data_IF_236886001850
#
_entry.id   IF_236886001850
#
_cell.length_a   1.000
_cell.length_b   1.000
_cell.length_c   1.000
_cell.angle_alpha   90.00
_cell.angle_beta   90.00
_cell.angle_gamma   90.00
#
_symmetry.space_group_name_H-M   'P 1'
#
loop_
_entity.id
_entity.type
_entity.pdbx_description
1 polymer ?
#
# COMPACT_ATOMS: atom_id res chain seq x y z
N UNK A 1 -22.09 -6.75 30.39
CA UNK A 1 -21.19 -5.85 29.84
C UNK A 1 -20.04 -6.36 30.37
N UNK A 2 -19.32 -5.60 31.79
CA UNK A 2 -18.44 -6.05 32.57
C UNK A 2 -17.57 -6.99 32.87
N UNK A 3 -18.57 -8.81 33.16
CA UNK A 3 -18.87 -9.91 32.99
C UNK A 3 -18.26 -10.55 31.70
N UNK A 4 -18.58 -10.13 30.73
CA UNK A 4 -18.58 -10.19 29.61
C UNK A 4 -16.81 -9.76 28.84
N UNK A 5 -16.64 -8.89 29.11
CA UNK A 5 -15.42 -8.13 28.89
C UNK A 5 -14.12 -8.37 29.65
N UNK A 6 -14.69 -8.69 31.08
CA UNK A 6 -13.33 -9.54 31.61
C UNK A 6 -12.68 -10.57 31.32
N UNK A 7 -14.23 -11.54 31.04
CA UNK A 7 -13.93 -12.88 30.34
C UNK A 7 -12.83 -13.23 29.00
N UNK A 8 -13.49 -12.05 28.24
CA UNK A 8 -12.45 -12.01 27.14
C UNK A 8 -10.84 -11.78 27.18
N UNK A 9 -10.62 -10.59 28.00
CA UNK A 9 -9.32 -10.62 27.99
C UNK A 9 -8.67 -11.41 28.93
N UNK A 10 -8.77 -12.41 29.41
CA UNK A 10 -8.93 -13.61 30.59
C UNK A 10 -8.44 -14.62 29.34
N UNK A 11 -8.72 -14.79 27.59
CA UNK A 11 -8.18 -15.24 27.22
C UNK A 11 -7.57 -14.44 25.66
N UNK A 12 -6.42 -13.71 26.43
CA UNK A 12 -5.21 -13.07 25.81
C UNK A 12 -5.52 -12.71 24.40
N UNK A 13 -7.00 -12.34 24.02
CA UNK A 13 -7.20 -11.84 22.97
C UNK A 13 -7.00 -9.97 23.00
N UNK A 14 -6.15 -8.76 22.10
CA UNK A 14 -6.01 -7.38 22.40
C UNK A 14 -6.44 -6.28 22.66
N UNK A 15 -7.90 -7.05 23.58
CA UNK A 15 -8.60 -6.28 24.48
C UNK A 15 -7.52 -5.40 25.20
N UNK A 16 -6.74 -3.86 25.21
CA UNK A 16 -6.28 -3.61 26.07
C UNK A 16 -7.24 -2.64 27.07
N UNK A 17 -8.43 -1.80 26.34
CA UNK A 17 -9.33 -1.46 26.57
C UNK A 17 -10.93 -1.66 25.81
N UNK A 18 -12.05 -1.16 27.28
CA UNK A 18 -13.02 -1.32 26.89
C UNK A 18 -13.54 -0.67 25.57
N UNK A 19 -14.67 -1.05 25.10
CA UNK A 19 -15.28 -0.70 24.03
C UNK A 19 -16.50 0.60 24.03
N UNK A 20 -15.91 1.90 23.21
CA UNK A 20 -16.57 2.65 23.68
C UNK A 20 -17.19 3.18 22.11
N UNK A 21 -18.23 4.37 22.54
CA UNK A 21 -18.91 5.01 21.19
C UNK A 21 -17.99 5.79 20.69
N UNK A 22 -17.78 6.55 19.40
CA UNK A 22 -17.22 7.47 19.10
C UNK A 22 -17.83 8.39 19.14
N UNK A 23 -19.31 8.80 19.90
CA UNK A 23 -19.53 10.16 19.68
C UNK A 23 -18.76 10.38 21.25
N UNK A 24 -17.91 10.26 21.86
CA UNK A 24 -17.32 10.12 23.11
C UNK A 24 -15.93 11.13 23.10
N UNK A 25 -15.65 11.40 21.61
CA UNK A 25 -14.24 11.71 21.47
C UNK A 25 -13.88 12.78 20.60
N UNK A 26 -15.52 13.94 20.70
CA UNK A 26 -15.81 14.93 20.42
C UNK A 26 -15.94 15.22 19.16
N UNK A 27 -16.68 15.98 18.58
CA UNK A 27 -16.82 16.34 16.77
C UNK A 27 -15.72 15.58 15.74
N UNK A 28 -15.50 14.27 15.46
CA UNK A 28 -14.83 13.27 15.17
C UNK A 28 -13.83 14.16 14.41
N UNK A 29 -13.31 14.95 14.06
CA UNK A 29 -12.19 15.15 12.82
C UNK A 29 -10.86 15.21 13.38
N UNK A 30 -10.02 14.91 12.84
CA UNK A 30 -8.69 14.72 13.61
C UNK A 30 -7.53 15.28 12.04
N UNK A 31 -6.49 16.03 12.10
CA UNK A 31 -5.35 15.76 11.24
C UNK A 31 -4.73 14.84 11.29
N UNK A 32 -4.74 14.13 9.93
CA UNK A 32 -4.42 12.91 9.55
C UNK A 32 -3.73 12.81 8.53
N UNK A 33 -2.62 11.59 7.96
CA UNK A 33 -2.27 11.33 7.27
C UNK A 33 -2.74 9.77 7.03
N UNK A 34 -3.36 9.79 5.46
CA UNK A 34 -4.37 8.31 5.33
C UNK A 34 -4.17 7.95 3.97
N UNK A 35 -3.66 6.60 3.25
CA UNK A 35 -3.60 6.19 2.24
C UNK A 35 -4.77 5.53 1.20
N UNK A 36 -4.95 6.33 0.01
CA UNK A 36 -5.67 5.90 -0.56
C UNK A 36 -5.65 5.05 -1.86
N UNK A 37 -6.08 4.39 -2.43
CA UNK A 37 -5.31 3.16 -3.60
C UNK A 37 -6.32 2.18 -4.14
N UNK A 38 -5.92 0.98 -4.42
CA UNK A 38 -6.19 0.04 -5.32
C UNK A 38 -6.74 -0.91 -4.27
N UNK A 39 -8.09 -1.18 -4.42
CA UNK A 39 -8.33 -2.54 -3.25
C UNK A 39 -8.53 -3.94 -3.97
N UNK A 40 -7.92 -4.78 -4.04
CA UNK A 40 -8.00 -6.11 -4.89
C UNK A 40 -8.13 -7.38 -3.71
N UNK A 41 -9.37 -7.28 -3.41
CA UNK A 41 -10.92 -7.90 -2.30
C UNK A 41 -10.91 -9.36 -2.81
N UNK A 42 -10.95 -10.10 -1.75
CA UNK A 42 -11.12 -11.17 -1.84
C UNK A 42 -12.84 -11.80 -1.37
N UNK A 43 -13.69 -12.57 -1.76
CA UNK A 43 -14.84 -12.70 -1.90
C UNK A 43 -15.29 -13.09 -0.13
N UNK A 44 -14.47 -13.55 0.63
CA UNK A 44 -13.99 -13.56 2.05
C UNK A 44 -14.57 -12.02 2.85
N UNK A 45 -13.85 -11.19 2.15
CA UNK A 45 -14.35 -9.73 2.54
C UNK A 45 -15.77 -9.33 2.28
N UNK A 46 -16.20 -9.94 1.01
CA UNK A 46 -18.12 -9.50 0.79
C UNK A 46 -18.73 -10.47 1.85
N UNK A 47 -18.27 -11.39 2.61
CA UNK A 47 -18.83 -12.23 3.56
C UNK A 47 -19.10 -11.67 4.94
N UNK A 48 -17.68 -11.27 5.22
CA UNK A 48 -17.16 -10.66 6.15
C UNK A 48 -18.59 -9.66 6.67
N UNK A 49 -18.47 -8.85 5.07
CA UNK A 49 -18.92 -6.97 5.60
C UNK A 49 -20.88 -7.75 5.73
N UNK A 50 -21.05 -8.60 5.23
CA UNK A 50 -22.68 -9.19 4.95
C UNK A 50 -22.70 -9.88 6.62
N UNK A 51 -22.10 -11.02 6.81
CA UNK A 51 -21.96 -11.38 8.58
C UNK A 51 -22.11 -9.83 9.89
N UNK A 52 -21.02 -9.23 9.26
CA UNK A 52 -21.04 -7.89 10.33
C UNK A 52 -22.13 -6.88 10.34
N UNK A 53 -22.87 -6.62 8.96
CA UNK A 53 -24.10 -5.84 8.78
C UNK A 53 -25.31 -6.42 9.71
N UNK A 54 -25.46 -8.14 10.12
CA UNK A 54 -26.62 -8.78 10.01
C UNK A 54 -26.16 -8.96 11.37
N UNK A 55 -24.83 -8.73 12.17
CA UNK A 55 -24.90 -8.60 13.60
C UNK A 55 -24.76 -7.18 14.29
N UNK A 56 -24.86 -6.38 13.65
CA UNK A 56 -24.39 -4.83 14.54
C UNK A 56 -25.83 -4.05 13.42
N UNK A 57 -26.36 -4.07 12.83
CA UNK A 57 -27.26 -3.51 12.29
C UNK A 57 -26.85 -2.09 11.60
N UNK A 58 -27.61 -1.10 12.19
CA UNK A 58 -27.96 0.45 12.55
C UNK A 58 -26.20 1.13 13.83
N UNK A 59 -25.86 -0.19 14.88
CA UNK A 59 -25.22 0.36 15.80
C UNK A 59 -23.78 0.45 15.72
N UNK A 60 -23.46 0.34 14.35
CA UNK A 60 -22.07 0.33 13.87
C UNK A 60 -22.56 0.93 12.04
N UNK A 61 -21.42 1.55 12.27
CA UNK A 61 -20.94 2.15 10.69
C UNK A 61 -19.76 1.00 10.39
N UNK A 62 -20.43 0.44 9.29
CA UNK A 62 -19.19 -0.10 8.27
C UNK A 62 -18.62 0.64 7.49
N UNK A 63 -17.14 -0.17 6.97
CA UNK A 63 -16.38 0.67 6.21
C UNK A 63 -16.11 -0.33 4.86
N UNK A 64 -16.39 0.56 3.47
CA UNK A 64 -16.27 -0.01 1.96
C UNK A 64 -15.25 0.64 1.51
N UNK A 65 -14.74 0.18 -0.03
CA UNK A 65 -13.66 0.63 -0.48
C UNK A 65 -14.91 1.69 -1.57
N UNK A 66 -16.02 1.93 -2.06
CA UNK A 66 -16.91 2.18 -2.28
C UNK A 66 -18.12 2.77 -1.61
N UNK A 67 -18.18 3.53 -0.76
CA UNK A 67 -18.92 3.75 0.42
C UNK A 67 -20.58 4.07 0.54
N UNK A 68 -21.65 3.88 0.56
CA UNK A 68 -23.35 4.68 -0.12
C UNK A 68 -23.30 4.71 1.30
N UNK A 69 -24.27 6.43 1.46
CA UNK A 69 -25.29 6.89 2.69
C UNK A 69 -24.65 6.97 4.63
N UNK A 70 -24.63 6.06 4.83
CA UNK A 70 -24.26 6.00 6.22
C UNK A 70 -23.02 4.95 6.68
N UNK A 71 -22.29 4.82 5.40
CA UNK A 71 -20.97 3.46 5.61
C UNK A 71 -19.39 4.57 5.63
N UNK A 72 -19.10 3.94 6.09
CA UNK A 72 -17.28 4.89 5.79
C UNK A 72 -16.78 4.17 5.08
N UNK A 73 -15.79 5.28 3.95
CA UNK A 73 -14.71 4.87 3.05
C UNK A 73 -13.40 3.89 3.95
N UNK A 74 -13.23 3.21 3.21
CA UNK A 74 -12.51 1.65 3.79
C UNK A 74 -10.83 2.57 3.00
N UNK A 75 -10.18 2.42 4.21
CA UNK A 75 -8.59 3.49 3.93
C UNK A 75 -7.46 2.96 4.69
N UNK A 76 -6.60 3.28 4.51
CA UNK A 76 -5.32 2.97 5.24
C UNK A 76 -4.70 4.49 6.08
N UNK A 77 -4.78 4.35 7.55
CA UNK A 77 -4.17 5.20 8.22
C UNK A 77 -2.84 5.39 8.43
N UNK A 78 -1.96 5.91 7.86
CA UNK A 78 -0.54 6.30 8.21
C UNK A 78 -0.21 6.90 9.96
N UNK A 79 -0.99 7.78 9.69
CA UNK A 79 -0.62 8.50 11.06
C UNK A 79 -1.79 9.59 11.38
N UNK A 80 -2.28 9.79 12.76
CA UNK A 80 -3.07 11.01 13.43
C UNK A 80 -1.75 12.00 14.29
N UNK A 81 -2.18 13.08 13.61
CA UNK A 81 -0.69 13.98 14.17
C UNK A 81 -1.21 14.70 15.16
N UNK A 82 -2.64 15.58 15.01
CA UNK A 82 -3.09 16.73 16.02
C UNK A 82 -4.16 16.29 15.98
N UNK A 83 -5.20 16.58 16.93
CA UNK A 83 -6.34 16.22 17.46
C UNK A 83 -7.33 17.78 17.26
N UNK A 84 -8.55 18.03 16.78
CA UNK A 84 -8.96 19.27 16.18
C UNK A 84 -9.02 20.01 17.38
N UNK A 85 -9.59 20.12 18.81
CA UNK A 85 -9.65 20.92 19.46
C UNK A 85 -8.00 21.29 20.08
N UNK A 86 -7.13 20.76 20.11
CA UNK A 86 -5.82 21.33 20.32
C UNK A 86 -5.70 22.53 19.52
N UNK A 87 -6.11 23.39 18.90
CA UNK A 87 -5.56 24.34 18.12
C UNK A 87 -6.92 24.98 17.31
N UNK A 88 -7.82 25.73 17.94
CA UNK A 88 -8.98 26.19 17.60
C UNK A 88 -9.00 27.21 16.63
N UNK A 89 -7.61 27.87 16.81
CA UNK A 89 -7.28 28.93 16.12
C UNK A 89 -6.27 29.57 15.16
N UNK A 90 -5.28 27.86 15.18
CA UNK A 90 -4.05 28.08 14.34
C UNK A 90 -4.08 27.79 12.78
N UNK A 91 -5.49 28.18 12.20
CA UNK A 91 -5.31 27.25 10.25
C UNK A 91 -3.68 27.70 10.12
N UNK A 92 -3.18 28.19 9.87
CA UNK A 92 -1.85 28.84 9.48
C UNK A 92 -0.93 27.83 10.09
N UNK A 93 -0.51 27.41 11.21
CA UNK A 93 0.51 26.81 11.57
C UNK A 93 -0.23 25.02 11.53
N UNK A 94 -0.84 24.86 11.31
CA UNK A 94 -1.91 24.13 10.71
C UNK A 94 -1.55 22.84 9.58
N UNK A 95 -1.80 24.09 8.80
CA UNK A 95 -1.06 24.52 7.05
C UNK A 95 0.01 24.01 7.16
N UNK A 96 0.89 24.75 7.80
CA UNK A 96 2.66 24.58 8.08
C UNK A 96 2.77 22.67 8.16
N UNK A 97 2.30 22.66 9.32
CA UNK A 97 2.32 20.74 9.73
C UNK A 97 1.75 19.71 8.61
N UNK A 98 0.60 20.31 7.48
CA UNK A 98 0.58 19.58 6.96
C UNK A 98 1.52 19.25 5.59
N UNK A 99 2.17 20.98 5.38
CA UNK A 99 3.02 20.24 4.13
C UNK A 99 3.91 20.07 4.59
N UNK A 100 4.24 20.61 5.67
CA UNK A 100 5.64 19.51 6.49
C UNK A 100 5.16 17.99 6.54
N UNK A 101 4.31 17.15 6.87
CA UNK A 101 3.99 16.23 6.59
C UNK A 101 3.60 15.55 5.27
N UNK A 102 3.64 16.29 4.69
CA UNK A 102 3.39 15.82 3.16
C UNK A 102 4.78 15.89 2.52
N UNK A 103 5.35 17.17 2.88
CA UNK A 103 6.78 16.73 2.09
C UNK A 103 7.83 15.63 2.97
N UNK A 104 7.48 15.19 4.14
CA UNK A 104 8.53 14.03 4.36
C UNK A 104 7.60 12.89 3.90
N UNK A 105 5.96 12.52 3.13
CA UNK A 105 5.78 11.60 2.93
C UNK A 105 6.22 11.72 1.66
N UNK A 106 6.21 12.76 0.48
CA UNK A 106 6.97 12.64 -0.61
C UNK A 106 8.11 12.22 -1.14
N UNK A 107 9.27 12.41 0.23
CA UNK A 107 10.54 12.17 -0.12
C UNK A 107 10.51 10.81 0.35
N UNK A 108 10.07 10.27 1.13
CA UNK A 108 10.14 8.63 1.38
C UNK A 108 9.83 8.18 0.22
N UNK A 109 8.10 8.49 -0.79
CA UNK A 109 7.84 7.68 -1.35
C UNK A 109 7.81 6.47 -1.17
N UNK A 110 6.72 6.58 0.24
CA UNK A 110 6.51 5.09 0.68
C UNK A 110 5.11 4.77 0.04
N UNK A 111 5.14 3.65 -1.32
CA UNK A 111 4.41 3.02 -2.01
C UNK A 111 3.83 1.70 -1.38
N UNK A 112 3.61 1.21 -0.06
CA UNK A 112 3.14 0.17 0.28
C UNK A 112 2.34 -0.64 -0.47
N UNK A 113 2.24 -2.34 -0.94
CA UNK A 113 1.58 -2.98 -1.04
C UNK A 113 1.36 -3.99 0.41
N UNK A 114 -0.73 -3.71 0.89
CA UNK A 114 -0.18 -4.49 2.41
C UNK A 114 -1.45 -5.84 1.91
N UNK A 115 -1.19 -6.69 2.06
CA UNK A 115 -2.01 -7.68 2.56
C UNK A 115 -3.01 -7.67 3.92
N UNK A 116 -4.25 -7.47 3.77
CA UNK A 116 -4.85 -7.78 5.11
C UNK A 116 -5.42 -8.96 5.42
N UNK A 117 -5.07 -9.36 6.80
CA UNK A 117 -5.52 -11.28 6.89
C UNK A 117 -5.29 -10.92 8.34
N UNK A 118 -6.89 -11.18 9.15
CA UNK A 118 -7.66 -11.19 10.17
C UNK A 118 -8.16 -10.30 10.18
N UNK A 119 -8.60 -10.38 11.80
CA UNK A 119 -9.43 -8.97 12.50
C UNK A 119 -8.81 -8.60 13.74
N UNK A 120 -8.47 -7.62 13.78
CA UNK A 120 -8.32 -6.89 14.94
C UNK A 120 -8.94 -6.10 15.92
N UNK A 121 -9.23 -6.44 17.11
CA UNK A 121 -10.32 -5.01 17.83
C UNK A 121 -9.26 -3.72 18.06
N UNK A 122 -10.30 -2.59 18.26
CA UNK A 122 -9.58 -1.57 18.20
C UNK A 122 -10.69 -0.71 19.54
N UNK A 123 -10.40 -0.08 20.63
CA UNK A 123 -11.60 1.03 21.46
C UNK A 123 -12.79 0.69 20.96
N UNK A 124 -12.97 1.46 19.83
CA UNK A 124 -13.70 1.77 19.13
C UNK A 124 -14.72 0.75 17.81
N UNK A 125 -14.29 -0.70 17.80
CA UNK A 125 -14.77 -1.38 16.71
C UNK A 125 -13.66 -2.28 15.85
N UNK A 126 -13.55 -2.25 14.75
CA UNK A 126 -13.11 -3.75 14.28
C UNK A 126 -12.50 -3.40 13.56
N UNK A 127 -11.25 -3.76 12.86
CA UNK A 127 -10.00 -3.71 11.67
C UNK A 127 -9.66 -4.50 11.06
N UNK A 128 -9.37 -4.81 9.82
CA UNK A 128 -8.71 -5.90 9.13
C UNK A 128 -6.98 -5.38 9.72
N UNK A 129 -6.30 -6.27 10.08
CA UNK A 129 -4.72 -6.40 10.16
C UNK A 129 -4.22 -6.35 8.97
N UNK A 130 -3.47 -5.45 8.96
CA UNK A 130 -2.79 -5.27 7.45
C UNK A 130 -0.74 -5.92 8.10
N UNK A 131 -0.30 -6.10 6.73
CA UNK A 131 0.97 -6.36 7.13
C UNK A 131 1.96 -5.93 5.35
N UNK A 132 2.89 -5.58 5.59
CA UNK A 132 3.62 -5.82 4.45
C UNK A 132 5.21 -5.30 4.58
N UNK A 133 6.15 -5.60 3.34
CA UNK A 133 7.21 -6.40 3.27
C UNK A 133 7.89 -4.85 4.02
N UNK A 134 7.30 -3.66 4.03
CA UNK A 134 8.32 -2.59 4.00
C UNK A 134 8.33 -2.00 5.68
N UNK A 135 7.22 -2.87 6.58
CA UNK A 135 7.18 -2.17 8.15
C UNK A 135 7.74 -1.38 8.62
N UNK A 136 9.35 -2.13 8.22
CA UNK A 136 10.12 -1.14 8.80
C UNK A 136 10.61 0.37 8.54
N UNK A 137 10.20 0.41 7.28
CA UNK A 137 10.01 1.93 6.73
C UNK A 137 8.71 2.50 6.78
N UNK A 138 7.70 1.49 7.48
CA UNK A 138 6.56 2.61 7.88
C UNK A 138 6.73 3.16 8.81
N UNK A 139 7.64 2.65 9.92
CA UNK A 139 7.91 2.84 11.49
C UNK A 139 9.21 4.33 11.19
N UNK A 140 9.68 4.13 10.29
CA UNK A 140 10.49 5.23 10.24
C UNK A 140 10.15 6.38 9.64
N UNK A 141 9.12 6.53 9.11
CA UNK A 141 8.49 7.51 8.07
C UNK A 141 7.50 8.32 8.86
N UNK A 142 7.25 7.54 10.32
CA UNK A 142 5.96 8.31 11.49
C UNK A 142 7.00 8.78 12.28
N UNK A 143 8.02 8.11 12.18
CA UNK A 143 9.47 9.15 13.23
C UNK A 143 9.73 10.17 12.72
N UNK A 144 10.06 10.11 11.35
CA UNK A 144 10.80 11.25 10.43
C UNK A 144 9.51 11.97 10.53
N UNK A 145 8.56 11.81 10.12
CA UNK A 145 7.32 12.58 10.23
C UNK A 145 7.21 13.30 11.77
N UNK A 146 7.52 12.86 12.48
CA UNK A 146 7.41 13.50 14.17
C UNK A 146 8.67 14.36 14.52
N UNK A 147 9.58 13.81 14.15
CA UNK A 147 10.97 14.72 14.42
C UNK A 147 11.29 15.92 13.19
N UNK A 148 10.36 16.09 11.90
CA UNK A 148 10.57 16.93 10.95
C UNK A 148 9.56 18.16 11.76
N UNK A 149 8.46 17.66 12.28
CA UNK A 149 7.30 18.73 12.75
C UNK A 149 8.02 18.84 14.26
N UNK A 150 8.63 18.10 14.78
CA UNK A 150 9.50 18.98 16.22
C UNK A 150 11.00 20.17 15.59
N UNK A 151 11.38 19.40 15.08
CA UNK A 151 12.24 20.49 14.41
C UNK A 151 11.86 21.91 13.79
N UNK A 152 10.81 21.59 13.34
CA UNK A 152 10.13 22.97 12.72
C UNK A 152 8.93 24.30 13.79
N UNK A 153 9.12 23.25 15.03
CA UNK A 153 8.03 23.68 15.73
C UNK A 153 6.56 23.38 15.82
N UNK A 154 6.28 22.79 15.28
CA UNK A 154 5.01 22.59 14.29
C UNK A 154 4.16 21.65 15.36
N UNK A 155 2.57 21.61 15.23
CA UNK A 155 2.28 21.11 16.21
C UNK A 155 1.99 19.51 16.35
N UNK A 156 2.75 18.67 17.10
CA UNK A 156 2.59 17.29 16.83
C UNK A 156 1.90 16.63 18.26
N UNK A 157 0.91 16.34 18.48
CA UNK A 157 0.23 15.86 19.35
C UNK A 157 -0.64 14.43 18.95
N UNK A 158 0.36 13.08 18.52
CA UNK A 158 -0.14 11.94 18.04
C UNK A 158 -1.24 11.42 19.56
N UNK A 159 -2.52 11.53 18.56
CA UNK A 159 -3.16 11.37 20.14
C UNK A 159 -3.88 9.38 20.19
N UNK A 160 -3.25 8.46 19.09
CA UNK A 160 -2.95 7.48 19.49
C UNK A 160 -1.95 6.75 18.60
N UNK A 161 -1.19 6.37 19.27
CA UNK A 161 -0.02 5.63 19.00
C UNK A 161 -0.49 3.89 18.49
N UNK A 162 -0.32 3.93 17.38
CA UNK A 162 -0.59 2.41 17.04
C UNK A 162 0.54 1.90 16.03
N UNK A 163 1.23 1.00 16.50
CA UNK A 163 2.04 0.61 15.60
C UNK A 163 1.94 -1.05 14.47
N UNK A 164 0.40 -1.05 14.11
CA UNK A 164 -0.14 -2.09 13.41
C UNK A 164 -0.67 -1.43 12.14
N UNK A 165 -0.57 -1.87 10.80
CA UNK A 165 -1.20 -0.98 9.79
C UNK A 165 -2.47 -1.47 10.08
N UNK A 166 -3.54 -0.90 9.98
CA UNK A 166 -4.60 -1.45 9.97
C UNK A 166 -5.88 -0.69 9.19
N UNK A 167 -6.68 -1.36 8.25
CA UNK A 167 -8.14 -1.06 8.04
C UNK A 167 -9.58 -0.89 8.80
N UNK A 168 -9.54 0.09 9.28
CA UNK A 168 -11.09 -0.23 10.02
C UNK A 168 -12.38 -0.44 8.93
N UNK A 169 -12.92 -1.72 9.50
CA UNK A 169 -14.00 -2.77 9.32
C UNK A 169 -15.36 -1.87 9.49
N UNK A 170 -15.29 -1.35 11.04
CA UNK A 170 -16.59 -1.62 11.93
C UNK A 170 -16.24 -0.15 12.77
N UNK A 171 -17.35 0.76 13.28
CA UNK A 171 -17.01 1.42 14.24
C UNK A 171 -18.62 1.46 15.01
N UNK A 172 -18.62 1.34 16.34
CA UNK A 172 -19.55 1.79 17.19
C UNK A 172 -19.92 3.34 16.80
N UNK A 173 -21.43 3.40 16.73
CA UNK A 173 -22.64 4.61 15.96
C UNK A 173 -23.28 4.59 17.47
N UNK A 174 -23.34 3.41 18.50
CA UNK A 174 -23.93 3.11 19.88
C UNK A 174 -23.58 2.07 20.41
N UNK A 175 -23.51 1.99 21.96
CA UNK A 175 -22.54 1.27 22.63
C UNK A 175 -23.03 -0.28 22.95
N UNK A 176 -21.85 -1.24 22.30
CA UNK A 176 -22.71 -2.36 22.11
C UNK A 176 -22.86 -2.96 23.36
N UNK A 177 -23.71 -3.79 23.04
CA UNK A 177 -24.36 -4.93 24.14
C UNK A 177 -23.66 -5.99 24.23
N UNK A 178 -23.09 -6.82 25.25
CA UNK A 178 -22.59 -7.87 25.77
C UNK A 178 -22.61 -9.25 24.97
N UNK A 179 -23.54 -9.42 24.55
CA UNK A 179 -24.46 -10.80 23.89
C UNK A 179 -23.59 -10.49 22.10
N UNK A 180 -24.07 -9.27 21.55
CA UNK A 180 -22.94 -8.73 20.41
C UNK A 180 -21.53 -8.98 20.82
N UNK A 181 -20.70 -8.43 21.25
CA UNK A 181 -19.45 -8.77 21.62
C UNK A 181 -19.08 -10.34 21.92
N UNK A 182 -19.57 -11.19 22.49
CA UNK A 182 -19.62 -12.29 22.41
C UNK A 182 -19.73 -13.14 20.68
N UNK A 183 -20.65 -12.66 20.24
CA UNK A 183 -21.02 -13.54 18.84
C UNK A 183 -19.92 -12.52 17.71
N UNK A 184 -19.84 -11.15 17.21
CA UNK A 184 -18.47 -11.14 17.19
C UNK A 184 -16.83 -11.27 17.30
N UNK A 185 -16.71 -11.52 18.56
CA UNK A 185 -15.54 -12.59 19.35
C UNK A 185 -15.59 -13.85 18.41
N UNK A 186 -16.52 -14.52 18.31
CA UNK A 186 -16.39 -15.87 17.31
C UNK A 186 -16.54 -15.75 15.86
N UNK A 187 -16.48 -14.18 15.51
CA UNK A 187 -16.41 -14.26 13.53
C UNK A 187 -14.96 -13.55 13.95
N UNK A 188 -14.28 -12.81 14.58
CA UNK A 188 -12.86 -13.06 14.82
C UNK A 188 -12.22 -13.63 15.09
N UNK A 189 -12.12 -14.47 16.24
CA UNK A 189 -11.73 -16.12 16.11
C UNK A 189 -11.94 -16.64 14.64
N UNK A 190 -12.93 -17.29 13.98
CA UNK A 190 -13.33 -17.46 12.67
C UNK A 190 -12.48 -17.17 11.41
N UNK A 191 -12.33 -15.92 11.40
CA UNK A 191 -11.81 -15.02 9.87
C UNK A 191 -9.83 -14.79 11.13
N UNK A 192 -9.46 -15.41 11.52
CA UNK A 192 -7.95 -14.59 12.50
C UNK A 192 -7.13 -15.42 11.28
N UNK A 193 -6.78 -16.36 10.25
CA UNK A 193 -6.36 -16.71 9.51
C UNK A 193 -6.42 -16.59 7.89
N UNK A 194 -7.95 -15.93 7.97
CA UNK A 194 -8.69 -15.39 6.46
C UNK A 194 -7.45 -14.20 5.88
N UNK A 195 -7.04 -13.93 4.69
CA UNK A 195 -6.95 -13.01 3.90
C UNK A 195 -8.09 -12.25 3.59
N UNK A 196 -8.24 -11.01 3.67
CA UNK A 196 -9.60 -10.42 3.26
C UNK A 196 -9.31 -10.03 1.62
N UNK A 197 -8.13 -9.57 1.03
CA UNK A 197 -7.46 -8.62 0.23
C UNK A 197 -6.11 -7.93 0.56
N UNK A 198 -6.04 -7.05 -0.45
CA UNK A 198 -4.38 -6.77 -0.50
C UNK A 198 -5.14 -5.19 -1.01
N UNK A 199 -4.28 -4.19 -0.42
CA UNK A 199 -4.73 -2.85 -0.65
C UNK A 199 -3.16 -2.34 -1.22
N UNK A 200 -3.61 -1.28 -2.73
CA UNK A 200 -2.28 -0.84 -3.10
C UNK A 200 -2.35 0.91 -2.54
N UNK A 201 -1.41 1.02 -1.76
CA UNK A 201 -1.60 3.02 -1.89
C UNK A 201 -0.85 3.87 -3.08
N UNK A 202 -1.95 4.29 -3.63
CA UNK A 202 -0.90 5.04 -4.99
C UNK A 202 -0.83 6.60 -4.50
N UNK A 203 -1.82 6.70 -3.15
CA UNK A 203 -1.50 8.13 -3.10
C UNK A 203 -1.53 8.20 -1.11
N UNK A 204 -1.08 9.35 -0.81
CA UNK A 204 -0.78 9.63 1.03
C UNK A 204 -1.77 10.91 0.58
N UNK A 205 -2.91 11.27 1.42
CA UNK A 205 -3.71 12.65 1.85
C UNK A 205 -2.97 12.60 3.27
N UNK A 206 -2.71 14.43 3.17
CA UNK A 206 -2.71 14.89 4.49
C UNK A 206 -4.18 15.72 4.60
N UNK A 207 -4.90 15.69 5.55
CA UNK A 207 -5.78 16.74 5.47
C UNK A 207 -6.41 16.56 7.38
N UNK A 208 -7.76 17.21 6.76
CA UNK A 208 -8.58 17.01 7.47
C UNK A 208 -9.86 16.20 7.39
N UNK A 209 -9.78 15.03 8.23
CA UNK A 209 -10.89 13.63 8.11
C UNK A 209 -11.36 13.10 9.28
N UNK A 210 -12.68 12.82 9.29
CA UNK A 210 -13.31 12.57 10.00
C UNK A 210 -13.08 10.71 10.46
N UNK A 211 -14.02 10.59 11.84
CA UNK A 211 -13.77 9.05 11.55
C UNK A 211 -14.40 7.88 10.32
N UNK A 212 -15.38 8.80 9.70
CA UNK A 212 -16.50 8.10 8.56
C UNK A 212 -15.60 8.28 7.21
N UNK A 213 -14.65 9.10 6.92
CA UNK A 213 -14.39 9.22 5.87
C UNK A 213 -14.61 9.90 4.77
N UNK A 214 -15.83 10.16 5.20
CA UNK A 214 -17.30 10.60 3.80
C UNK A 214 -16.12 12.00 3.43
N UNK A 215 -16.57 12.27 1.81
CA UNK A 215 -16.28 13.28 1.45
C UNK A 215 -16.33 14.19 1.37
N UNK A 216 -17.56 14.57 2.02
CA UNK A 216 -18.26 15.83 2.59
C UNK A 216 -18.23 16.32 3.84
N UNK A 217 -16.73 14.72 4.73
CA UNK A 217 -15.85 15.21 6.21
C UNK A 217 -14.79 15.22 6.00
N UNK A 218 -14.47 15.31 4.81
CA UNK A 218 -12.62 15.53 4.45
C UNK A 218 -12.55 17.00 3.72
N UNK A 219 -11.18 17.24 4.05
CA UNK A 219 -10.58 18.38 3.79
C UNK A 219 -9.31 17.72 2.98
N UNK A 220 -9.11 17.26 2.02
CA UNK A 220 -8.14 16.94 1.49
C UNK A 220 -6.96 17.63 0.57
N UNK A 221 -6.06 18.15 1.79
CA UNK A 221 -5.17 19.25 1.77
C UNK A 221 -4.23 19.32 0.67
N UNK A 222 -3.52 18.46 0.80
CA UNK A 222 -2.29 17.66 0.29
C UNK A 222 -2.20 16.27 -0.24
N UNK A 223 -2.08 15.80 -1.57
CA UNK A 223 -2.37 14.96 -1.98
C UNK A 223 -0.97 14.56 -2.24
N UNK A 224 -0.25 13.63 -1.75
CA UNK A 224 1.34 13.42 -2.53
C UNK A 224 1.21 11.90 -3.11
N UNK A 225 1.19 11.84 -4.11
CA UNK A 225 1.40 10.62 -5.20
C UNK A 225 2.46 9.62 -4.66
N UNK A 226 2.14 8.21 -4.43
CA UNK A 226 3.63 7.38 -4.33
C UNK A 226 3.68 6.22 -5.38
N UNK A 227 4.88 5.93 -5.90
CA UNK A 227 5.20 5.24 -6.83
C UNK A 227 5.47 4.14 -6.31
N UNK A 228 5.35 2.52 -6.93
CA UNK A 228 6.24 1.83 -7.61
C UNK A 228 7.65 1.74 -8.22
N UNK A 229 8.41 2.13 -7.31
CA UNK A 229 9.79 1.72 -8.40
C UNK A 229 10.24 0.53 -8.32
N UNK A 230 11.02 0.25 -9.55
CA UNK A 230 11.63 -0.97 -10.28
C UNK A 230 12.62 -0.38 -11.02
N UNK A 231 13.72 -1.27 -10.14
CA UNK A 231 15.10 -1.12 -10.89
C UNK A 231 15.21 -1.91 -12.16
N UNK A 232 14.95 -1.15 -13.49
CA UNK A 232 15.84 -1.58 -14.77
C UNK A 232 16.76 -2.16 -14.64
N UNK A 233 17.17 -3.66 -14.86
CA UNK A 233 17.79 -4.39 -14.64
C UNK A 233 19.25 -4.37 -13.18
N UNK A 234 18.44 -3.75 -12.71
CA UNK A 234 19.47 -3.70 -10.80
C UNK A 234 19.86 -2.34 -11.09
N UNK A 235 19.89 -1.47 -11.75
CA UNK A 235 20.51 0.22 -12.02
C UNK A 235 19.76 0.93 -10.39
N UNK A 236 20.26 1.42 -9.58
CA UNK A 236 20.10 2.15 -9.01
C UNK A 236 20.32 4.03 -8.88
N UNK A 237 21.23 4.33 -9.81
CA UNK A 237 22.19 5.67 -10.12
C UNK A 237 22.51 5.78 -11.42
N UNK A 238 21.62 5.45 -12.47
CA UNK A 238 22.09 5.27 -13.74
C UNK A 238 22.39 4.07 -14.24
N UNK A 239 22.11 3.76 -15.64
CA UNK A 239 22.94 2.22 -16.15
C UNK A 239 24.28 2.22 -15.72
N UNK A 240 24.30 0.85 -15.67
CA UNK A 240 25.88 0.45 -15.06
C UNK A 240 25.62 -0.38 -15.82
N UNK A 241 26.38 -1.03 -17.54
CA UNK A 241 26.30 -1.88 -18.86
C UNK A 241 26.75 -3.31 -17.96
N UNK A 242 27.70 -3.51 -17.06
CA UNK A 242 28.46 -4.22 -16.73
C UNK A 242 28.20 -4.99 -15.48
N UNK A 243 27.08 -4.35 -14.82
CA UNK A 243 26.32 -4.68 -13.58
C UNK A 243 24.80 -5.18 -13.97
N UNK A 244 24.57 -4.65 -14.87
CA UNK A 244 23.01 -5.15 -15.39
C UNK A 244 23.00 -6.56 -15.67
N UNK A 245 21.68 -6.91 -15.10
CA UNK A 245 21.12 -8.57 -14.87
C UNK A 245 22.39 -9.49 -14.33
N UNK A 246 23.55 -8.70 -13.32
CA UNK A 246 24.44 -9.80 -12.69
C UNK A 246 23.50 -10.30 -11.43
N UNK A 247 23.72 -11.54 -11.40
CA UNK A 247 23.68 -11.98 -10.39
C UNK A 247 23.58 -11.68 -9.14
N UNK A 248 24.32 -11.65 -8.57
CA UNK A 248 24.91 -11.00 -7.32
C UNK A 248 24.26 -9.40 -7.16
N UNK A 249 23.97 -8.65 -8.12
CA UNK A 249 23.82 -7.17 -7.84
C UNK A 249 21.91 -7.58 -7.46
N UNK A 250 21.23 -8.37 -8.98
CA UNK A 250 19.78 -8.86 -8.33
C UNK A 250 19.70 -9.25 -7.15
N UNK A 251 20.46 -10.12 -6.65
CA UNK A 251 20.55 -10.63 -5.01
C UNK A 251 20.60 -9.84 -3.91
N UNK A 252 21.02 -9.10 -4.18
CA UNK A 252 21.62 -7.33 -3.23
C UNK A 252 20.57 -6.51 -3.40
N UNK A 253 19.99 -6.46 -4.60
CA UNK A 253 18.44 -5.79 -4.97
C UNK A 253 17.55 -6.48 -4.22
N UNK A 254 16.91 -7.61 -3.95
CA UNK A 254 16.66 -8.30 -3.72
C UNK A 254 16.34 -8.04 -2.07
N UNK A 255 17.92 -8.05 -1.45
CA UNK A 255 17.60 -8.40 -0.10
C UNK A 255 17.11 -6.74 0.51
N UNK A 256 18.01 -6.03 -0.18
CA UNK A 256 17.20 -4.70 0.09
C UNK A 256 15.98 -4.09 -0.04
N UNK A 257 15.02 -5.30 -0.43
CA UNK A 257 13.53 -5.27 -0.57
C UNK A 257 13.42 -4.57 -1.67
N UNK A 258 13.90 -4.11 -2.71
CA UNK A 258 13.51 -3.56 -4.44
C UNK A 258 12.59 -4.30 -4.77
N UNK A 259 12.25 -4.20 -6.30
CA UNK A 259 11.49 -4.48 -7.45
C UNK A 259 12.49 -4.24 -8.48
N UNK A 260 12.98 -5.07 -9.01
CA UNK A 260 13.60 -5.43 -10.26
C UNK A 260 13.22 -6.14 -11.29
N UNK A 261 13.54 -5.46 -12.73
CA UNK A 261 13.60 -5.56 -13.92
C UNK A 261 14.56 -6.62 -14.24
N UNK A 262 14.27 -7.72 -14.58
CA UNK A 262 15.19 -9.03 -15.26
C UNK A 262 15.09 -9.00 -16.73
N UNK A 263 16.01 -9.13 -17.53
CA UNK A 263 16.06 -9.62 -18.67
C UNK A 263 16.25 -10.97 -18.74
N UNK A 264 15.54 -11.83 -19.08
CA UNK A 264 15.66 -13.34 -19.74
C UNK A 264 15.59 -14.11 -20.61
N UNK A 265 16.57 -14.96 -21.46
CA UNK A 265 16.35 -15.99 -22.28
C UNK A 265 16.20 -17.00 -21.88
N UNK A 266 15.80 -18.06 -22.98
CA UNK A 266 15.68 -19.16 -22.81
C UNK A 266 16.20 -19.92 -24.03
N UNK A 267 17.61 -20.41 -24.09
CA UNK A 267 18.63 -20.52 -25.21
C UNK A 267 19.38 -21.88 -24.21
N UNK A 268 19.55 -22.44 -25.61
CA UNK A 268 20.06 -24.24 -25.54
C UNK A 268 19.19 -24.69 -24.26
N UNK A 269 18.35 -24.75 -23.88
CA UNK A 269 17.29 -25.78 -22.74
C UNK A 269 17.76 -25.04 -21.50
N UNK A 270 17.87 -23.99 -21.22
CA UNK A 270 18.81 -22.64 -20.06
C UNK A 270 18.04 -22.00 -20.29
N UNK A 271 17.80 -21.26 -18.87
CA UNK A 271 17.38 -20.18 -18.25
C UNK A 271 18.92 -19.19 -18.33
N UNK A 272 18.96 -17.66 -18.76
CA UNK A 272 20.02 -17.41 -18.62
C UNK A 272 19.43 -15.85 -18.57
N UNK A 273 20.32 -14.59 -17.40
CA UNK A 273 19.99 -13.50 -17.44
C UNK A 273 20.87 -13.34 -18.72
N UNK A 274 20.51 -11.65 -19.28
CA UNK A 274 21.42 -11.03 -19.92
C UNK A 274 20.85 -9.71 -20.66
N UNK A 275 20.68 -8.68 -21.31
CA UNK A 275 20.69 -7.46 -22.00
C UNK A 275 20.47 -7.95 -23.71
N UNK A 276 21.63 -7.95 -24.26
CA UNK A 276 21.68 -7.77 -25.42
C UNK A 276 21.97 -9.74 -26.04
N UNK A 277 22.25 -10.58 -25.19
CA UNK A 277 22.77 -12.34 -25.07
C UNK A 277 22.70 -13.08 -23.83
N UNK A 278 22.26 -14.06 -23.90
CA UNK A 278 22.47 -14.93 -22.98
C UNK A 278 23.66 -15.14 -22.08
N UNK A 279 23.83 -14.61 -20.42
CA UNK A 279 25.27 -14.11 -20.54
C UNK A 279 25.23 -14.73 -18.58
N UNK A 280 24.18 -14.95 -18.03
CA UNK A 280 24.46 -15.31 -16.32
C UNK A 280 23.62 -16.95 -16.38
N UNK A 281 23.38 -17.84 -16.56
CA UNK A 281 23.00 -18.73 -16.46
C UNK A 281 22.54 -19.10 -14.91
N UNK A 282 20.96 -19.38 -14.81
CA UNK A 282 19.96 -19.55 -13.73
C UNK A 282 18.97 -20.45 -13.97
N UNK A 283 18.41 -20.67 -12.93
CA UNK A 283 17.43 -21.63 -12.38
C UNK A 283 15.92 -21.21 -12.93
N UNK A 284 15.15 -21.88 -13.51
CA UNK A 284 13.49 -21.44 -12.83
C UNK A 284 13.31 -20.98 -11.35
N UNK A 285 13.70 -22.31 -9.98
CA UNK A 285 13.29 -21.93 -9.26
C UNK A 285 13.87 -20.64 -8.46
N UNK A 286 15.34 -20.43 -9.43
CA UNK A 286 16.00 -19.13 -8.77
C UNK A 286 14.96 -18.07 -9.28
N UNK A 287 14.54 -17.92 -10.36
CA UNK A 287 13.57 -17.08 -10.87
C UNK A 287 12.14 -16.58 -10.11
N UNK A 288 11.57 -17.78 -9.77
CA UNK A 288 10.56 -18.21 -9.10
C UNK A 288 10.62 -17.26 -7.61
N UNK A 289 12.13 -17.57 -7.14
CA UNK A 289 12.15 -17.29 -5.82
C UNK A 289 12.23 -15.88 -4.93
N UNK A 290 12.09 -14.61 -6.03
CA UNK A 290 11.67 -13.52 -5.61
C UNK A 290 10.37 -12.98 -6.17
N UNK A 291 9.23 -12.62 -6.27
CA UNK A 291 8.25 -12.31 -6.81
C UNK A 291 8.01 -11.08 -6.88
N UNK A 292 8.94 -9.92 -6.57
CA UNK A 292 9.45 -8.60 -6.68
C UNK A 292 10.11 -8.43 -7.58
N UNK A 293 10.24 -9.53 -8.91
CA UNK A 293 10.43 -9.64 -9.83
C UNK A 293 9.58 -9.06 -11.40
N UNK A 294 10.28 -7.96 -12.06
CA UNK A 294 9.00 -7.49 -13.35
C UNK A 294 9.92 -8.31 -14.46
N UNK A 295 9.67 -9.73 -14.92
CA UNK A 295 10.66 -10.40 -15.99
C UNK A 295 10.33 -10.36 -17.33
N UNK A 296 11.33 -9.24 -18.20
CA UNK A 296 11.25 -9.30 -19.48
C UNK A 296 12.00 -10.35 -20.33
N UNK A 297 10.77 -11.30 -20.68
CA UNK A 297 11.26 -12.46 -21.78
C UNK A 297 12.02 -11.94 -22.85
N UNK A 298 12.89 -12.13 -23.69
CA UNK A 298 14.18 -11.39 -24.22
C UNK A 298 13.08 -11.55 -26.23
N UNK A 299 12.93 -13.05 -26.18
CA UNK A 299 11.80 -13.14 -27.75
C UNK A 299 11.01 -14.19 -26.95
N UNK A 300 9.96 -14.43 -28.23
CA UNK A 300 8.91 -15.38 -28.17
C UNK A 300 9.46 -17.01 -27.56
N UNK A 301 9.92 -17.43 -27.68
CA UNK A 301 10.65 -18.68 -27.28
C UNK A 301 10.76 -18.85 -25.44
N UNK A 302 11.08 -17.68 -25.27
CA UNK A 302 11.33 -17.53 -23.72
C UNK A 302 9.63 -17.37 -22.96
N UNK A 303 9.29 -16.30 -23.57
CA UNK A 303 7.68 -16.14 -23.17
C UNK A 303 6.88 -17.48 -22.48
N UNK A 304 7.40 -18.24 -24.32
CA UNK A 304 6.36 -19.20 -24.68
C UNK A 304 7.00 -20.23 -23.02
N UNK A 305 8.05 -20.47 -23.08
CA UNK A 305 8.37 -21.08 -21.67
C UNK A 305 8.33 -20.85 -20.35
N UNK A 306 8.26 -19.59 -20.43
CA UNK A 306 8.24 -18.92 -18.96
C UNK A 306 6.46 -19.25 -18.16
N UNK A 307 5.66 -18.87 -19.37
CA UNK A 307 4.54 -19.05 -19.17
C UNK A 307 3.83 -20.06 -18.93
N UNK A 308 4.75 -21.21 -19.68
CA UNK A 308 3.84 -22.87 -19.83
C UNK A 308 4.42 -23.37 -18.24
N UNK A 309 5.97 -22.70 -17.71
CA UNK A 309 6.39 -23.73 -16.98
C UNK A 309 5.70 -22.69 -15.44
N UNK A 310 5.42 -21.43 -15.93
CA UNK A 310 4.63 -20.67 -14.52
C UNK A 310 3.30 -21.62 -14.05
N UNK A 311 2.83 -21.83 -15.69
CA UNK A 311 0.92 -22.48 -15.26
C UNK A 311 1.32 -23.96 -14.82
N UNK A 312 2.28 -24.96 -15.42
CA UNK A 312 2.54 -26.52 -14.96
C UNK A 312 2.86 -25.90 -13.76
N UNK A 313 3.60 -25.35 -13.00
CA UNK A 313 4.01 -25.70 -11.88
C UNK A 313 3.57 -24.77 -10.59
N UNK A 314 2.42 -23.60 -11.20
CA UNK A 314 1.73 -23.05 -10.50
C UNK A 314 2.90 -21.57 -9.59
N UNK A 315 3.98 -21.14 -10.49
CA UNK A 315 5.01 -20.10 -10.10
C UNK A 315 4.43 -18.88 -10.21
N UNK A 316 4.78 -17.67 -9.01
CA UNK A 316 4.21 -16.41 -9.36
C UNK A 316 4.87 -15.82 -10.55
N UNK A 317 5.14 -15.79 -11.31
CA UNK A 317 5.93 -15.53 -12.28
C UNK A 317 4.98 -13.80 -13.13
N UNK A 318 5.65 -12.58 -13.01
CA UNK A 318 5.38 -11.30 -13.57
C UNK A 318 6.03 -11.21 -14.56
N UNK A 319 5.87 -11.70 -15.69
CA UNK A 319 6.03 -11.89 -17.21
C UNK A 319 5.68 -10.97 -18.36
N UNK A 320 6.75 -10.43 -18.80
CA UNK A 320 6.21 -9.57 -20.34
C UNK A 320 7.38 -10.11 -21.18
N UNK A 321 6.73 -9.37 -22.70
CA UNK A 321 7.58 -9.69 -23.41
C UNK A 321 7.28 -8.38 -24.90
N UNK A 322 8.12 -7.23 -25.01
CA UNK A 322 7.81 -6.52 -26.31
C UNK A 322 9.30 -6.81 -27.07
N UNK A 323 9.16 -5.66 -27.85
CA UNK A 323 10.32 -4.98 -28.74
C UNK A 323 10.07 -3.29 -28.65
N UNK A 324 9.10 -2.96 -29.45
CA UNK A 324 9.29 -1.39 -29.45
C UNK A 324 7.70 -1.11 -29.64
N UNK A 325 6.71 -1.86 -29.34
CA UNK A 325 5.17 -1.08 -28.97
C UNK A 325 4.63 -0.48 -28.32
N UNK A 326 4.03 0.21 -28.37
CA UNK A 326 3.65 1.34 -27.63
C UNK A 326 3.20 1.13 -26.44
N UNK A 327 2.21 0.40 -26.04
CA UNK A 327 1.45 -0.68 -25.21
C UNK A 327 1.84 -2.15 -24.94
N UNK A 328 2.15 -2.58 -23.99
CA UNK A 328 2.33 -4.04 -23.40
C UNK A 328 1.36 -4.45 -22.13
N UNK A 329 0.74 -5.89 -22.06
CA UNK A 329 0.32 -6.53 -21.56
C UNK A 329 1.42 -7.49 -20.60
N UNK A 330 1.69 -7.24 -19.49
CA UNK A 330 1.98 -8.73 -18.45
C UNK A 330 1.35 -9.49 -18.29
N UNK A 331 1.75 -10.69 -18.25
CA UNK A 331 0.66 -12.19 -17.89
C UNK A 331 -0.34 -11.83 -16.42
N UNK A 332 0.32 -10.53 -15.57
CA UNK A 332 -0.27 -10.27 -14.78
C UNK A 332 -1.79 -8.95 -14.11
N UNK A 333 -2.08 -8.61 -16.42
CA UNK A 333 -2.80 -7.20 -16.40
C UNK A 333 -2.14 -5.89 -16.21
N UNK A 334 -0.79 -5.65 -15.79
CA UNK A 334 -0.05 -4.79 -15.78
C UNK A 334 0.17 -3.92 -17.56
N UNK A 335 -0.20 -2.92 -17.67
CA UNK A 335 0.43 -2.48 -18.95
C UNK A 335 1.50 -1.64 -18.82
N UNK A 336 2.38 -1.76 -19.53
CA UNK A 336 3.98 -1.22 -19.88
C UNK A 336 4.04 -0.17 -20.53
N UNK A 337 4.03 0.85 -20.67
CA UNK A 337 3.61 2.21 -21.46
C UNK A 337 5.53 2.31 -22.05
N UNK A 338 5.64 2.21 -23.28
CA UNK A 338 7.05 2.53 -24.43
C UNK A 338 7.65 4.03 -23.51
N UNK A 339 8.54 4.27 -23.25
CA UNK A 339 9.39 5.96 -23.01
C UNK A 339 8.61 6.76 -24.39
N UNK A 340 8.35 7.85 -23.92
CA UNK A 340 7.57 8.86 -24.79
C UNK A 340 6.05 8.46 -24.95
N UNK A 341 5.41 7.63 -24.91
CA UNK A 341 4.23 6.97 -25.06
C UNK A 341 3.29 8.10 -23.77
N UNK A 342 1.87 8.22 -24.65
CA UNK A 342 1.13 8.53 -23.77
C UNK A 342 0.72 7.81 -22.18
N UNK A 343 0.83 7.97 -20.92
CA UNK A 343 0.83 7.41 -19.31
C UNK A 343 -0.80 6.96 -19.78
N UNK A 344 -1.10 5.69 -19.35
CA UNK A 344 -2.39 5.26 -19.06
C UNK A 344 -2.49 4.93 -17.38
N UNK A 345 -3.98 4.98 -17.35
CA UNK A 345 -4.24 4.87 -15.84
C UNK A 345 -3.83 3.19 -15.15
N UNK A 346 -2.90 3.44 -14.03
CA UNK A 346 -2.68 2.27 -12.87
C UNK A 346 -1.49 1.48 -13.81
N UNK A 347 -0.51 2.48 -15.06
CA UNK A 347 0.34 1.46 -16.07
C UNK A 347 1.37 1.60 -15.26
N UNK A 348 2.86 1.43 -16.19
CA UNK A 348 4.26 1.40 -15.52
C UNK A 348 4.72 2.03 -16.60
N UNK A 349 4.99 2.72 -16.28
CA UNK A 349 5.95 4.02 -16.87
C UNK A 349 7.64 3.54 -16.93
N UNK A 350 8.32 2.75 -17.94
CA UNK A 350 9.41 2.40 -18.35
C UNK A 350 10.13 3.26 -18.75
N UNK A 351 11.53 3.42 -18.34
CA UNK A 351 12.51 4.38 -18.74
C UNK A 351 11.91 5.75 -18.65
N UNK A 352 11.59 6.49 -17.65
CA UNK A 352 11.29 7.90 -17.78
C UNK A 352 12.31 8.48 -18.41
N UNK A 353 13.65 8.76 -18.01
CA UNK A 353 14.36 9.53 -18.04
C UNK A 353 14.74 9.79 -19.68
N UNK A 354 14.32 8.79 -20.67
CA UNK A 354 14.04 8.57 -22.35
C UNK A 354 13.30 9.47 -22.75
N UNK A 355 12.02 10.27 -21.86
CA UNK A 355 11.32 11.15 -22.00
C UNK A 355 11.03 12.50 -21.37
N UNK A 356 10.04 13.19 -21.72
CA UNK A 356 9.50 13.99 -20.43
C UNK A 356 8.15 13.78 -20.53
N UNK A 357 7.25 13.86 -18.78
CA UNK A 357 5.98 13.45 -18.88
C UNK A 357 5.98 15.19 -18.17
N UNK A 358 4.53 15.25 -17.74
CA UNK A 358 4.36 16.34 -17.16
C UNK A 358 3.48 15.39 -15.54
N UNK A 359 4.02 16.50 -14.57
CA UNK A 359 3.35 15.64 -13.24
C UNK A 359 2.51 15.19 -13.05
N UNK A 360 1.12 15.86 -13.86
CA UNK A 360 -0.07 15.55 -14.18
C UNK A 360 -0.27 13.89 -15.22
N UNK A 361 0.63 13.55 -16.00
CA UNK A 361 0.72 12.43 -16.73
C UNK A 361 1.66 11.40 -15.81
N UNK A 362 2.16 11.64 -15.41
CA UNK A 362 3.09 11.01 -14.16
C UNK A 362 2.48 10.15 -12.99
N UNK A 363 1.18 10.87 -12.97
CA UNK A 363 0.44 10.35 -11.48
C UNK A 363 -0.71 9.24 -12.17
N UNK A 364 -0.77 9.30 -13.61
CA UNK A 364 -1.37 8.10 -14.42
C UNK A 364 -0.39 6.45 -13.96
N UNK A 365 0.69 6.95 -14.12
CA UNK A 365 1.25 5.47 -13.46
C UNK A 365 1.49 5.24 -12.41
N UNK A 366 1.00 3.76 -12.07
CA UNK A 366 1.13 2.95 -10.87
C UNK A 366 2.66 3.09 -10.38
N UNK A 367 3.75 2.87 -11.51
CA UNK A 367 5.41 1.96 -11.49
C UNK A 367 5.64 3.05 -12.32
N UNK A 368 6.82 2.86 -11.87
CA UNK A 368 8.17 3.75 -12.53
C UNK A 368 9.48 2.07 -13.16
N UNK A 369 9.77 2.05 -14.05
CA UNK A 369 10.77 0.93 -14.16
C UNK A 369 11.88 1.96 -14.52
N UNK A 370 13.06 2.65 -13.92
CA UNK A 370 14.03 3.27 -13.81
C UNK A 370 15.22 2.71 -13.79
N UNK A 371 16.58 3.19 -14.45
CA UNK A 371 17.65 3.36 -14.03
C UNK A 371 18.49 4.20 -12.72
N UNK A 372 17.43 5.37 -12.10
CA UNK A 372 17.63 5.71 -11.13
C UNK A 372 16.44 5.66 -10.30
N UNK A 373 16.71 5.97 -9.05
CA UNK A 373 16.11 5.72 -7.74
C UNK A 373 14.88 6.84 -7.67
N UNK A 374 15.45 8.47 -8.36
CA UNK A 374 15.32 10.00 -7.56
C UNK A 374 14.80 9.88 -9.43
N UNK A 375 13.78 9.21 -10.38
CA UNK A 375 13.52 9.79 -11.29
C UNK A 375 12.03 10.49 -11.14
N UNK A 376 11.38 10.07 -10.07
CA UNK A 376 10.17 11.02 -9.75
C UNK A 376 10.82 12.51 -9.78
N UNK A 377 11.37 12.67 -8.65
CA UNK A 377 12.33 14.07 -7.90
C UNK A 377 13.18 14.57 -9.23
N UNK A 378 13.22 14.30 -10.11
CA UNK A 378 14.17 14.93 -11.24
C UNK A 378 13.30 15.77 -12.31
N UNK A 379 11.87 15.32 -12.69
CA UNK A 379 11.09 16.00 -13.13
C UNK A 379 10.62 17.66 -12.19
N UNK A 380 11.04 18.81 -12.27
CA UNK A 380 10.81 19.51 -11.85
C UNK A 380 9.06 19.70 -11.72
N UNK A 381 8.47 19.60 -11.15
CA UNK A 381 7.06 20.59 -11.04
C UNK A 381 7.79 21.74 -11.53
N UNK A 382 7.90 22.62 -12.69
CA UNK A 382 7.78 23.65 -12.95
C UNK A 382 6.76 24.67 -12.62
#
# INVERSE_FOLDING_TARGET
MELVYEEMNQRNIWYKTKPVVNSDLGKGRCYAAYGLGDWYLQPSFQRLLLKLKGLVGESACLYKPVPYQSEGLLHQTLLQFIKFDSFPHAEEILTQAMACVADVIAQSNFAPWITYRGLVWTPTGLALAGYCDEEDKLMRLREEIAQALKNNQLPCEIPYFNNILHATVLRWTKQPDGLMLVKLEKEVERWSECVFGEMRVNRWVVGKASYRMKEEERDDYFAVPVFQHICHRGNVSGAQKELENNFGILIQRSIQGYRVEVDVWYHEQNLWLGHDKPEYKITLDWLASCKKRLIHAKDGKTFEYLLLEAGKRALDLHVFYHTEEDYVLTNKGLVICYPGKPLLEGSLCMMPERAKYTPEEFQKSFSICSDRRDAVSSHPCD
#
